data_IF_974930179417
#
_entry.id   IF_974930179417
#
_cell.length_a   1.000
_cell.length_b   1.000
_cell.length_c   1.000
_cell.angle_alpha   90.00
_cell.angle_beta   90.00
_cell.angle_gamma   90.00
#
_symmetry.space_group_name_H-M   'P 1'
#
loop_
_entity.id
_entity.type
_entity.pdbx_description
1 polymer ?
#
# COMPACT_ATOMS: atom_id res chain seq x y z
N UNK A 1 12.50 11.52 69.66
CA UNK A 1 12.53 10.99 68.33
C UNK A 1 10.91 11.31 67.37
N UNK A 2 10.91 12.24 66.32
CA UNK A 2 9.53 12.52 66.08
C UNK A 2 10.16 12.70 64.56
N UNK A 3 9.41 11.54 64.15
CA UNK A 3 8.87 10.85 62.78
C UNK A 3 8.03 11.87 61.59
N UNK A 4 8.66 12.89 60.81
CA UNK A 4 8.41 13.71 60.01
C UNK A 4 7.66 13.01 58.80
N UNK A 5 6.67 13.07 58.44
CA UNK A 5 5.86 12.48 57.59
C UNK A 5 6.07 13.44 56.44
N UNK A 6 6.46 12.95 55.89
CA UNK A 6 7.20 14.05 54.54
C UNK A 6 5.51 13.69 53.50
N UNK A 7 4.68 14.46 53.11
CA UNK A 7 3.34 14.80 52.26
C UNK A 7 4.25 14.72 51.09
N UNK A 8 4.00 13.78 49.92
CA UNK A 8 4.39 13.65 48.35
C UNK A 8 3.71 14.68 47.92
N UNK A 9 4.52 15.82 47.43
CA UNK A 9 3.96 16.58 46.44
C UNK A 9 3.36 15.98 44.86
N UNK A 10 2.07 16.38 44.90
CA UNK A 10 1.56 16.29 43.95
C UNK A 10 1.60 16.56 42.64
N UNK A 11 1.83 16.06 41.75
CA UNK A 11 2.94 16.65 40.11
C UNK A 11 1.88 17.76 39.41
N UNK A 12 1.56 19.38 39.72
CA UNK A 12 0.57 20.06 39.03
C UNK A 12 1.11 19.45 37.34
N UNK A 13 -0.05 19.26 37.08
CA UNK A 13 -0.55 18.75 35.97
C UNK A 13 -0.49 20.00 35.02
N UNK A 14 0.77 20.94 34.50
CA UNK A 14 0.63 22.07 33.99
C UNK A 14 0.34 21.77 32.65
N UNK A 15 -0.65 22.95 32.31
CA UNK A 15 -1.19 22.92 30.91
C UNK A 15 -2.15 22.54 30.05
N UNK A 16 -3.48 22.26 31.08
CA UNK A 16 -4.66 22.58 29.77
C UNK A 16 -4.46 23.64 29.11
N UNK A 17 -4.50 23.13 27.48
CA UNK A 17 -4.94 24.56 26.81
C UNK A 17 -5.70 25.21 26.75
N UNK A 18 -5.14 26.06 26.99
CA UNK A 18 -6.71 27.35 26.95
C UNK A 18 -7.20 27.01 25.65
N UNK A 19 -8.72 27.44 25.85
CA UNK A 19 -9.75 27.73 24.67
C UNK A 19 -9.15 28.57 23.94
N UNK A 20 -8.56 29.39 23.74
CA UNK A 20 -8.36 30.30 22.80
C UNK A 20 -6.86 29.80 22.14
N UNK A 21 -6.30 28.97 22.60
CA UNK A 21 -4.98 28.65 21.87
C UNK A 21 -5.96 27.25 20.72
N UNK A 22 -6.59 26.59 21.45
CA UNK A 22 -7.40 26.20 20.52
C UNK A 22 -8.15 26.35 19.21
N UNK A 23 -9.48 27.69 19.43
CA UNK A 23 -9.85 28.46 18.27
C UNK A 23 -8.55 29.05 17.84
N UNK A 24 -7.53 29.54 17.90
CA UNK A 24 -6.29 29.85 17.24
C UNK A 24 -5.40 28.79 16.36
N UNK A 25 -5.45 28.09 16.55
CA UNK A 25 -5.14 26.73 15.89
C UNK A 25 -6.28 25.73 15.31
N UNK A 26 -7.37 25.96 15.11
CA UNK A 26 -8.37 25.91 14.14
C UNK A 26 -8.34 26.95 13.14
N UNK A 27 -8.44 28.50 13.44
CA UNK A 27 -8.53 29.25 12.60
C UNK A 27 -6.79 28.98 11.66
N UNK A 28 -6.14 28.80 12.25
CA UNK A 28 -4.89 28.45 11.56
C UNK A 28 -5.14 26.89 9.93
N UNK A 29 -5.63 26.58 11.12
CA UNK A 29 -6.10 25.32 9.70
C UNK A 29 -7.10 25.30 8.86
N UNK A 30 -8.04 26.16 9.29
CA UNK A 30 -9.09 26.51 8.67
C UNK A 30 -8.30 27.40 7.25
N UNK A 31 -7.50 28.41 7.71
CA UNK A 31 -6.87 29.29 6.76
C UNK A 31 -5.80 28.82 5.65
N UNK A 32 -5.23 27.22 6.59
CA UNK A 32 -4.46 26.72 5.50
C UNK A 32 -5.13 25.19 4.71
N UNK A 33 -6.26 25.21 4.99
CA UNK A 33 -7.33 24.38 3.91
C UNK A 33 -8.22 25.00 3.18
N UNK A 34 -7.86 26.55 3.28
CA UNK A 34 -8.70 27.78 2.33
C UNK A 34 -7.76 27.68 1.28
N UNK A 35 -6.41 27.99 1.72
CA UNK A 35 -5.00 28.17 0.59
C UNK A 35 -5.15 26.72 -0.18
N UNK A 36 -5.90 25.51 0.64
CA UNK A 36 -5.61 24.77 -0.31
C UNK A 36 -6.64 24.43 -1.17
N UNK A 37 -7.09 24.72 -1.35
CA UNK A 37 -8.77 24.82 -2.11
C UNK A 37 -8.24 25.30 -3.67
N UNK A 38 -7.26 25.64 -4.07
CA UNK A 38 -7.05 25.93 -5.15
C UNK A 38 -6.65 24.79 -5.90
N UNK A 39 -6.83 23.45 -5.37
CA UNK A 39 -6.32 22.16 -6.37
C UNK A 39 -7.26 22.33 -7.52
N UNK A 40 -8.63 23.25 -8.14
CA UNK A 40 -9.02 23.42 -9.21
C UNK A 40 -8.49 23.71 -9.81
N UNK A 41 -7.48 24.82 -9.50
CA UNK A 41 -6.16 25.41 -10.98
C UNK A 41 -5.47 24.75 -11.16
N UNK A 42 -4.86 23.57 -10.12
CA UNK A 42 -3.77 22.35 -10.22
C UNK A 42 -4.43 21.65 -11.00
N UNK A 43 -5.20 21.26 -10.85
CA UNK A 43 -6.28 20.04 -11.80
C UNK A 43 -6.69 20.87 -13.19
N UNK A 44 -6.51 21.66 -13.52
CA UNK A 44 -6.68 22.50 -15.05
C UNK A 44 -5.37 22.08 -15.38
N UNK A 45 -4.48 22.62 -14.74
CA UNK A 45 -2.87 22.10 -15.82
C UNK A 45 -2.70 20.86 -15.45
N UNK A 46 -2.98 19.96 -15.07
CA UNK A 46 -3.04 18.79 -14.99
C UNK A 46 -3.52 18.20 -16.24
N UNK A 47 -4.74 18.43 -16.53
CA UNK A 47 -5.92 18.12 -17.60
C UNK A 47 -4.83 18.64 -18.98
N UNK A 48 -4.74 20.00 -18.87
CA UNK A 48 -3.81 20.71 -19.89
C UNK A 48 -2.95 19.44 -20.63
N UNK A 49 -2.09 19.07 -19.14
CA UNK A 49 -0.67 18.67 -19.66
C UNK A 49 -1.01 17.39 -20.12
N UNK A 50 -1.99 16.31 -19.76
CA UNK A 50 -2.13 15.00 -20.16
C UNK A 50 -3.00 15.32 -21.49
N UNK A 51 -3.68 15.92 -21.97
CA UNK A 51 -4.70 16.42 -23.25
C UNK A 51 -3.10 16.62 -24.12
N UNK A 52 -2.50 17.50 -24.00
CA UNK A 52 -1.45 18.22 -24.81
C UNK A 52 -0.24 16.70 -24.95
N UNK A 53 -0.41 15.61 -24.01
CA UNK A 53 0.55 14.42 -23.96
C UNK A 53 0.13 13.42 -25.12
N UNK A 54 -1.39 13.48 -25.12
CA UNK A 54 -1.71 12.18 -26.03
C UNK A 54 -2.02 12.92 -26.98
N UNK A 55 -1.96 13.94 -27.32
CA UNK A 55 -2.01 14.45 -28.58
C UNK A 55 -0.80 14.16 -29.08
N UNK A 56 0.34 14.51 -28.42
CA UNK A 56 1.92 14.52 -29.28
C UNK A 56 2.11 13.25 -29.66
N UNK A 57 1.24 12.35 -28.49
CA UNK A 57 1.66 10.83 -28.55
C UNK A 57 0.83 10.48 -29.46
N UNK A 58 -0.31 10.60 -30.26
CA UNK A 58 -1.11 10.38 -31.33
C UNK A 58 -0.95 11.10 -32.60
N UNK A 59 -0.20 11.90 -32.65
CA UNK A 59 0.44 12.75 -34.39
C UNK A 59 1.79 11.79 -34.18
N UNK A 60 3.01 10.99 -33.22
CA UNK A 60 3.94 10.40 -33.36
C UNK A 60 3.67 9.03 -33.62
N UNK A 61 2.31 8.78 -34.11
CA UNK A 61 1.82 7.30 -34.53
C UNK A 61 1.68 7.44 -36.08
N UNK A 62 3.34 6.87 -36.94
CA UNK A 62 3.09 6.61 -38.76
C UNK A 62 1.88 6.10 -38.60
N UNK A 63 1.09 6.00 -39.91
CA UNK A 63 -0.37 5.49 -40.38
C UNK A 63 0.55 4.08 -40.54
N UNK A 64 0.09 2.90 -40.29
CA UNK A 64 0.19 1.29 -40.17
C UNK A 64 0.55 1.04 -41.66
N UNK A 65 1.55 0.54 -42.01
CA UNK A 65 1.29 -0.12 -43.49
C UNK A 65 0.74 -0.99 -43.58
N UNK A 66 0.02 -1.80 -44.55
CA UNK A 66 -0.55 -2.87 -44.77
C UNK A 66 0.41 -4.26 -44.51
N UNK A 67 -0.22 -4.96 -44.05
CA UNK A 67 0.38 -6.25 -43.48
C UNK A 67 0.89 -7.23 -44.76
N UNK A 68 2.37 -7.26 -44.66
CA UNK A 68 3.29 -7.91 -44.86
C UNK A 68 4.22 -9.12 -43.87
N UNK A 69 3.62 -10.46 -43.89
CA UNK A 69 4.48 -11.45 -43.11
C UNK A 69 6.28 -11.02 -43.38
N UNK A 70 6.85 -11.29 -42.36
CA UNK A 70 7.73 -12.60 -42.31
C UNK A 70 9.23 -12.13 -41.15
N UNK A 71 9.12 -13.00 -40.66
CA UNK A 71 10.40 -12.47 -39.80
C UNK A 71 10.88 -12.46 -38.09
N UNK A 72 11.19 -13.22 -36.97
CA UNK A 72 11.54 -12.59 -35.93
C UNK A 72 13.08 -12.13 -36.37
N UNK A 73 13.37 -10.89 -35.51
CA UNK A 73 14.03 -10.12 -35.41
C UNK A 73 15.03 -10.45 -34.02
N UNK A 74 15.68 -11.64 -33.58
CA UNK A 74 16.59 -11.76 -32.21
C UNK A 74 17.11 -10.08 -32.04
N UNK A 75 17.14 -9.60 -31.21
CA UNK A 75 17.71 -8.29 -31.03
C UNK A 75 18.19 -8.78 -29.37
N UNK A 76 19.33 -8.88 -28.49
CA UNK A 76 20.45 -8.63 -27.49
C UNK A 76 19.93 -7.49 -27.36
N UNK A 77 19.26 -7.26 -25.89
CA UNK A 77 19.12 -5.42 -25.30
C UNK A 77 19.38 -6.02 -23.97
N UNK A 78 21.11 -6.33 -23.69
CA UNK A 78 21.31 -6.40 -22.10
C UNK A 78 21.20 -4.89 -21.80
N UNK A 79 19.71 -4.61 -21.12
CA UNK A 79 19.20 -3.52 -20.12
C UNK A 79 18.74 -3.81 -18.99
N UNK A 80 19.40 -4.09 -17.51
CA UNK A 80 18.99 -4.34 -16.08
C UNK A 80 17.91 -3.77 -15.57
N UNK A 81 17.07 -2.68 -16.37
CA UNK A 81 15.89 -1.99 -15.99
C UNK A 81 14.81 -1.85 -16.89
N UNK A 82 14.37 -3.57 -17.08
CA UNK A 82 12.96 -3.52 -17.84
C UNK A 82 11.98 -3.84 -16.74
N UNK A 83 11.70 -2.47 -16.88
CA UNK A 83 10.23 -1.86 -16.19
C UNK A 83 9.29 -3.17 -16.37
N UNK A 84 9.20 -4.38 -15.46
CA UNK A 84 8.19 -4.90 -16.03
C UNK A 84 6.81 -4.52 -15.20
N UNK A 85 6.50 -4.10 -16.64
CA UNK A 85 4.95 -4.24 -17.03
C UNK A 85 4.15 -4.71 -16.22
N UNK A 86 2.82 -4.19 -15.29
CA UNK A 86 1.86 -5.14 -14.76
C UNK A 86 0.97 -6.00 -15.62
N UNK A 87 1.60 -6.48 -16.58
CA UNK A 87 0.44 -7.16 -17.57
C UNK A 87 0.68 -8.86 -17.63
N UNK A 88 1.74 -9.29 -16.88
CA UNK A 88 1.91 -10.80 -17.07
C UNK A 88 1.70 -11.84 -15.50
N UNK A 89 0.91 -11.31 -14.67
CA UNK A 89 0.51 -12.35 -13.58
C UNK A 89 -0.58 -13.03 -14.17
N UNK A 90 -1.06 -13.33 -14.78
CA UNK A 90 -2.04 -14.14 -15.85
C UNK A 90 -1.57 -15.39 -16.84
N UNK A 91 -0.37 -15.10 -17.69
CA UNK A 91 0.31 -15.96 -18.65
C UNK A 91 1.05 -17.06 -18.28
N UNK A 92 0.91 -17.17 -16.93
CA UNK A 92 1.90 -17.85 -16.36
C UNK A 92 1.30 -19.50 -15.72
N UNK A 93 -0.21 -19.73 -16.36
CA UNK A 93 -0.58 -20.80 -15.77
C UNK A 93 -0.65 -22.40 -16.52
N UNK A 94 0.51 -22.19 -17.30
CA UNK A 94 0.89 -23.46 -18.01
C UNK A 94 2.37 -24.07 -17.80
N UNK A 95 3.01 -23.64 -16.40
CA UNK A 95 4.39 -24.52 -16.29
C UNK A 95 4.33 -25.08 -14.84
N UNK A 96 4.24 -26.84 -15.16
CA UNK A 96 3.74 -26.98 -14.01
C UNK A 96 4.76 -26.94 -12.55
N UNK A 97 6.09 -25.96 -12.94
CA UNK A 97 6.88 -25.93 -11.21
C UNK A 97 5.80 -24.55 -10.13
N UNK A 98 5.35 -25.57 -9.36
CA UNK A 98 4.84 -25.20 -8.28
C UNK A 98 5.61 -24.81 -7.81
N UNK A 99 7.28 -25.30 -7.31
CA UNK A 99 8.19 -24.86 -6.45
C UNK A 99 8.61 -23.56 -7.03
N UNK A 100 8.54 -23.15 -7.95
CA UNK A 100 9.52 -21.79 -8.67
C UNK A 100 8.01 -20.77 -8.50
N UNK A 101 6.74 -21.04 -8.33
CA UNK A 101 5.65 -19.70 -8.01
C UNK A 101 6.06 -19.31 -6.36
N UNK A 102 6.66 -20.62 -5.66
CA UNK A 102 6.49 -20.07 -4.22
C UNK A 102 7.47 -19.44 -4.01
N UNK A 103 8.74 -19.52 -4.99
CA UNK A 103 9.92 -19.06 -4.83
C UNK A 103 9.58 -17.67 -5.31
N UNK A 104 9.31 -17.01 -5.89
CA UNK A 104 8.36 -15.51 -6.40
C UNK A 104 8.05 -14.78 -5.38
N UNK A 105 7.03 -15.53 -4.58
CA UNK A 105 5.46 -14.94 -4.01
C UNK A 105 6.45 -14.93 -2.73
N UNK A 106 7.73 -16.18 -2.28
CA UNK A 106 8.23 -15.71 -1.22
C UNK A 106 9.25 -14.05 -1.33
N UNK A 107 9.81 -13.94 -1.99
CA UNK A 107 10.50 -12.61 -2.82
C UNK A 107 9.49 -11.20 -2.62
N UNK A 108 8.36 -11.45 -3.22
CA UNK A 108 6.91 -10.40 -2.57
C UNK A 108 6.64 -10.01 -1.50
N UNK A 109 6.54 -11.66 -0.55
CA UNK A 109 6.55 -11.44 1.14
C UNK A 109 7.85 -10.56 1.37
N UNK A 110 8.84 -11.35 1.22
CA UNK A 110 9.81 -10.47 1.46
C UNK A 110 10.17 -8.89 1.46
N UNK A 111 10.10 -8.10 0.18
CA UNK A 111 9.91 -7.32 -0.01
C UNK A 111 8.60 -6.25 0.95
N UNK A 112 7.54 -6.83 0.89
CA UNK A 112 6.88 -6.47 1.75
C UNK A 112 6.97 -6.05 3.23
N UNK A 113 7.42 -7.65 4.01
CA UNK A 113 8.13 -6.90 5.00
C UNK A 113 9.32 -6.24 5.49
N UNK A 114 10.14 -6.00 4.34
CA UNK A 114 10.48 -4.53 4.38
C UNK A 114 10.44 -3.41 4.24
N UNK A 115 9.28 -3.10 3.45
CA UNK A 115 8.06 -2.11 3.00
C UNK A 115 7.56 -1.89 4.51
N UNK A 116 7.10 -2.65 5.14
CA UNK A 116 6.66 -2.44 7.13
C UNK A 116 7.44 -2.26 7.95
N UNK A 117 8.51 -2.37 7.63
CA UNK A 117 9.67 -2.08 8.56
C UNK A 117 10.59 -0.69 8.29
N UNK A 118 10.30 -0.44 7.15
CA UNK A 118 10.88 0.82 7.02
C UNK A 118 10.09 2.42 7.29
N UNK A 119 10.79 3.06 8.18
CA UNK A 119 9.74 3.95 8.75
C UNK A 119 9.66 5.22 8.35
N UNK A 120 10.74 5.40 7.36
CA UNK A 120 10.42 6.71 6.25
C UNK A 120 9.68 6.24 5.08
N UNK A 121 9.25 5.11 5.00
CA UNK A 121 7.94 5.49 3.92
C UNK A 121 6.90 5.88 4.73
N UNK A 122 5.92 7.04 4.50
CA UNK A 122 4.68 7.13 5.03
C UNK A 122 3.24 6.34 4.62
N UNK A 123 3.80 5.12 5.20
CA UNK A 123 2.28 4.21 4.98
C UNK A 123 1.12 4.47 5.59
N UNK A 124 -0.14 4.60 5.38
CA UNK A 124 -1.33 5.18 6.14
C UNK A 124 -1.43 3.71 7.04
N UNK A 125 -1.67 4.59 8.27
CA UNK A 125 -1.93 3.23 9.52
C UNK A 125 -3.19 2.56 9.07
N UNK A 126 -4.08 2.60 8.10
CA UNK A 126 -4.94 1.93 8.02
C UNK A 126 -4.07 1.10 6.94
N UNK A 127 -3.50 0.82 6.08
CA UNK A 127 -3.15 -0.06 5.17
C UNK A 127 -1.76 -1.49 6.40
N UNK A 128 -1.50 -0.96 7.47
CA UNK A 128 -0.99 -1.70 8.39
C UNK A 128 -2.42 -2.57 9.14
N UNK A 129 -3.27 -1.39 9.53
CA UNK A 129 -4.02 -2.61 10.26
C UNK A 129 -4.81 -3.31 9.56
N UNK A 130 -4.66 -3.52 8.06
CA UNK A 130 -5.90 -4.15 6.83
C UNK A 130 -4.21 -5.64 7.08
N UNK A 131 -3.06 -5.38 7.39
CA UNK A 131 -2.41 -6.73 7.14
C UNK A 131 -2.39 -7.30 8.27
N UNK A 132 -2.48 -6.69 9.98
CA UNK A 132 -2.46 -6.98 11.53
C UNK A 132 -4.28 -7.90 11.58
N UNK A 133 -5.36 -7.04 11.01
CA UNK A 133 -6.25 -7.76 11.04
C UNK A 133 -6.78 -9.40 10.41
N UNK A 134 -6.64 -9.72 9.32
CA UNK A 134 -6.09 -11.33 8.97
C UNK A 134 -5.18 -12.34 10.44
N UNK A 135 -4.33 -11.96 10.87
CA UNK A 135 -3.43 -12.56 11.65
C UNK A 135 -3.84 -12.43 13.07
N UNK A 136 -4.88 -11.07 13.46
CA UNK A 136 -5.48 -11.25 15.07
C UNK A 136 -6.67 -11.96 14.46
N UNK A 137 -7.50 -12.01 13.43
CA UNK A 137 -8.47 -12.81 12.79
C UNK A 137 -8.42 -14.57 13.31
N UNK A 138 -7.48 -14.94 12.64
CA UNK A 138 -6.55 -15.92 12.52
C UNK A 138 -6.19 -16.68 13.92
N UNK A 139 -5.48 -16.19 14.95
CA UNK A 139 -5.26 -15.94 16.27
C UNK A 139 -6.32 -15.67 16.98
N UNK A 140 -7.60 -15.05 16.74
CA UNK A 140 -8.67 -14.88 17.81
C UNK A 140 -9.41 -16.35 17.42
N UNK A 141 -9.56 -17.05 16.15
CA UNK A 141 -10.45 -18.53 15.49
C UNK A 141 -9.99 -19.64 16.46
N UNK A 142 -8.82 -19.38 16.42
CA UNK A 142 -7.71 -20.60 16.77
C UNK A 142 -7.83 -20.65 18.34
N UNK A 143 -7.28 -19.20 19.42
CA UNK A 143 -7.55 -18.84 20.62
C UNK A 143 -9.24 -19.59 20.66
N UNK A 144 -10.33 -19.12 20.10
CA UNK A 144 -11.93 -19.06 20.57
C UNK A 144 -12.09 -20.29 20.97
N UNK A 145 -11.26 -21.46 20.33
CA UNK A 145 -11.75 -23.17 20.49
C UNK A 145 -12.88 -23.36 19.22
N UNK A 146 -12.86 -22.77 18.23
CA UNK A 146 -13.93 -22.66 17.41
C UNK A 146 -13.81 -24.66 16.50
N UNK A 147 -12.74 -24.92 16.62
CA UNK A 147 -12.16 -25.96 16.15
C UNK A 147 -12.50 -27.53 17.20
N UNK A 148 -13.11 -27.07 18.06
CA UNK A 148 -13.67 -28.59 18.52
C UNK A 148 -15.36 -28.45 18.57
N UNK A 149 -15.39 -30.20 17.67
CA UNK A 149 -16.31 -30.70 17.42
C UNK A 149 -17.14 -30.75 15.75
N UNK A 150 -18.35 -31.19 15.94
CA UNK A 150 -19.37 -30.90 14.93
C UNK A 150 -19.73 -29.72 14.15
N UNK A 151 -19.95 -29.03 15.42
CA UNK A 151 -19.97 -27.55 14.86
C UNK A 151 -18.60 -26.86 14.53
N UNK A 152 -17.95 -27.24 14.95
CA UNK A 152 -16.57 -26.59 14.48
C UNK A 152 -16.14 -27.09 12.74
N UNK A 153 -16.68 -28.23 12.26
CA UNK A 153 -16.42 -28.05 10.66
C UNK A 153 -17.47 -27.08 10.20
N UNK A 154 -18.55 -27.20 10.91
CA UNK A 154 -19.53 -26.16 10.05
C UNK A 154 -18.70 -24.37 10.10
N UNK A 155 -17.98 -24.09 11.37
CA UNK A 155 -17.55 -22.84 11.73
C UNK A 155 -16.43 -22.80 10.99
N UNK A 156 -15.54 -23.80 10.58
CA UNK A 156 -14.18 -23.99 9.88
C UNK A 156 -14.47 -23.60 8.34
N UNK A 157 -15.80 -24.05 7.34
CA UNK A 157 -16.05 -23.50 6.26
C UNK A 157 -16.25 -22.38 6.32
N UNK A 158 -17.24 -21.73 7.18
CA UNK A 158 -17.70 -20.65 7.47
C UNK A 158 -16.49 -19.69 7.38
N UNK A 159 -15.11 -19.92 8.27
CA UNK A 159 -14.22 -19.44 8.17
C UNK A 159 -13.29 -19.57 7.41
N UNK A 160 -13.45 -20.46 6.49
CA UNK A 160 -12.60 -20.54 5.07
C UNK A 160 -13.03 -19.35 3.88
N UNK A 161 -14.20 -19.58 4.15
CA UNK A 161 -14.94 -18.62 3.27
C UNK A 161 -15.03 -17.03 3.60
N UNK A 162 -14.99 -16.77 5.02
CA UNK A 162 -14.28 -15.47 5.09
C UNK A 162 -13.10 -14.82 5.16
N UNK A 163 -12.24 -16.20 5.27
CA UNK A 163 -10.50 -15.92 4.97
C UNK A 163 -10.53 -15.64 3.64
N UNK A 164 -11.05 -16.02 2.70
CA UNK A 164 -10.27 -15.88 1.22
C UNK A 164 -10.54 -14.14 1.06
N UNK A 165 -11.64 -13.74 1.03
CA UNK A 165 -12.09 -12.35 0.64
C UNK A 165 -10.88 -11.55 1.72
N UNK A 166 -10.82 -11.70 2.66
CA UNK A 166 -10.05 -11.16 3.69
C UNK A 166 -8.80 -11.22 3.28
N UNK A 167 -8.41 -12.28 2.40
CA UNK A 167 -6.85 -12.22 2.41
C UNK A 167 -6.88 -11.76 0.78
N UNK A 168 -7.64 -11.71 -0.20
CA UNK A 168 -7.72 -11.17 -1.20
C UNK A 168 -7.66 -9.99 -1.05
N UNK A 169 -8.26 -8.82 -0.39
CA UNK A 169 -8.74 -7.91 -0.13
C UNK A 169 -7.26 -6.92 -0.13
N UNK A 170 -6.44 -7.43 1.26
CA UNK A 170 -5.09 -7.09 1.49
C UNK A 170 -4.11 -7.21 0.52
N UNK A 171 -4.46 -8.38 -0.21
CA UNK A 171 -3.22 -8.97 -1.46
C UNK A 171 -3.35 -7.54 -2.27
N UNK A 172 -4.53 -7.39 -2.61
CA UNK A 172 -5.26 -6.34 -4.17
C UNK A 172 -4.33 -5.02 -3.56
N UNK A 173 -5.22 -4.57 -2.50
CA UNK A 173 -4.49 -3.24 -1.80
C UNK A 173 -2.87 -3.47 -1.66
N UNK A 174 -2.14 -4.29 -1.65
CA UNK A 174 -0.58 -4.53 -1.15
C UNK A 174 -0.22 -4.63 -2.98
N UNK A 175 -0.64 -5.08 -3.56
CA UNK A 175 -0.33 -4.98 -5.06
C UNK A 175 -0.11 -3.51 -5.49
N UNK A 176 -0.86 -2.54 -5.23
CA UNK A 176 -1.32 -0.99 -5.54
C UNK A 176 -0.46 -0.82 -5.07
N UNK A 177 0.07 -1.13 -3.67
CA UNK A 177 1.24 -0.03 -2.70
C UNK A 177 2.75 -0.37 -2.87
N UNK A 178 2.96 -1.67 -3.12
CA UNK A 178 4.11 -2.34 -3.49
C UNK A 178 4.64 -1.28 -5.12
N UNK A 179 3.48 -1.18 -5.89
CA UNK A 179 4.23 -0.36 -6.92
C UNK A 179 4.37 1.03 -6.71
N UNK A 180 3.95 1.42 -5.77
CA UNK A 180 3.93 2.99 -5.04
C UNK A 180 5.52 3.06 -4.47
N UNK A 181 5.61 1.59 -3.91
CA UNK A 181 7.04 1.54 -2.85
C UNK A 181 8.13 1.81 -3.97
N UNK A 182 8.40 0.98 -4.96
CA UNK A 182 9.21 0.83 -6.05
C UNK A 182 9.47 2.08 -6.49
N UNK A 183 8.51 2.67 -7.00
CA UNK A 183 8.66 3.66 -7.26
C UNK A 183 9.02 4.74 -6.56
N UNK A 184 9.07 5.21 -4.77
CA UNK A 184 9.52 5.89 -4.37
C UNK A 184 11.26 5.16 -4.07
N UNK A 185 11.57 4.18 -3.89
CA UNK A 185 12.39 3.34 -4.03
C UNK A 185 13.46 3.91 -5.28
N UNK A 186 13.34 3.84 -6.73
CA UNK A 186 13.80 4.40 -7.57
C UNK A 186 14.17 6.09 -7.56
N UNK A 187 13.29 7.03 -6.83
CA UNK A 187 13.23 8.43 -6.70
C UNK A 187 14.59 9.02 -5.55
N UNK A 188 14.83 7.45 -4.72
CA UNK A 188 15.83 7.60 -3.64
C UNK A 188 16.91 7.30 -3.98
N UNK A 189 16.85 6.42 -5.22
CA UNK A 189 18.39 5.97 -5.71
C UNK A 189 18.92 7.01 -6.20
N UNK A 190 18.01 8.11 -7.00
CA UNK A 190 18.87 9.09 -8.05
C UNK A 190 19.21 10.81 -7.19
N UNK A 191 19.12 10.49 -5.62
CA UNK A 191 19.10 11.53 -4.43
C UNK A 191 20.78 11.29 -4.40
#
# INVERSE_FOLDING_TARGET
>A
MTEGTATPESPAWEGQPSYEDLEQRVQRLEDAVAALCDTQALEERLATRVTEHIAKKTQLAPSPPPVAALAPHQTDEDSPYRGGVAQSVFSTMTSPDTFSLLGEMWWDIKSFWSMLRDPLYPMTWLARLIVLLPIAYVLWSTFAGFHNGVLGAIGYVIDLVLLCPFLYFPFKIWGRELRRYREFLAMRRHR
#
